data_IF_494908157140
#
_entry.id   IF_494908157140
#
_cell.length_a   1.000
_cell.length_b   1.000
_cell.length_c   1.000
_cell.angle_alpha   90.00
_cell.angle_beta   90.00
_cell.angle_gamma   90.00
#
_symmetry.space_group_name_H-M   'P 1'
#
loop_
_entity.id
_entity.type
_entity.pdbx_description
1 polymer ?
#
# COMPACT_ATOMS: atom_id res chain seq x y z
N UNK A 1 20.12 27.76 -10.37
CA UNK A 1 19.32 28.94 -9.70
C UNK A 1 17.98 28.23 -10.20
N UNK A 2 17.51 27.08 -9.34
CA UNK A 2 16.06 26.58 -9.43
C UNK A 2 15.02 27.90 -9.71
N UNK A 3 14.58 28.01 -10.53
CA UNK A 3 12.99 28.37 -10.84
C UNK A 3 12.06 28.55 -9.60
N UNK A 4 12.30 29.30 -8.66
CA UNK A 4 11.67 28.93 -7.10
C UNK A 4 10.21 29.42 -7.65
N UNK A 5 8.91 28.08 -7.98
CA UNK A 5 7.75 28.98 -7.65
C UNK A 5 7.15 29.69 -6.86
N UNK A 6 6.48 29.94 -6.84
CA UNK A 6 5.94 31.23 -6.27
C UNK A 6 4.93 29.98 -5.35
N UNK A 7 5.19 29.53 -3.89
CA UNK A 7 3.97 29.39 -3.01
C UNK A 7 2.76 29.87 -2.65
N UNK A 8 1.78 29.56 -3.09
CA UNK A 8 0.53 30.42 -2.65
C UNK A 8 -0.39 29.56 -1.52
N UNK A 9 -1.36 30.10 -1.08
CA UNK A 9 -1.47 29.81 0.33
C UNK A 9 -2.99 30.18 0.55
N UNK A 10 -3.32 29.43 1.33
CA UNK A 10 -5.31 29.74 1.74
C UNK A 10 -5.20 28.56 3.31
N UNK A 11 -6.68 29.37 3.57
CA UNK A 11 -7.32 28.85 4.67
C UNK A 11 -7.89 27.65 4.82
N UNK A 12 -7.76 26.26 5.54
CA UNK A 12 -8.03 25.49 5.38
C UNK A 12 -9.93 25.24 6.08
N UNK A 13 -10.98 25.30 5.71
CA UNK A 13 -12.15 25.14 6.18
C UNK A 13 -12.40 24.56 7.17
N UNK A 14 -13.21 25.13 8.76
CA UNK A 14 -12.92 24.10 9.25
C UNK A 14 -14.23 22.69 9.31
N UNK A 15 -14.59 23.12 8.52
CA UNK A 15 -15.81 21.55 8.18
C UNK A 15 -14.60 20.75 7.48
N UNK A 16 -13.73 20.90 7.11
CA UNK A 16 -12.36 19.47 6.75
C UNK A 16 -11.82 19.01 8.26
N UNK A 17 -11.94 17.33 8.13
CA UNK A 17 -10.93 17.21 9.53
C UNK A 17 -9.50 16.78 8.72
N UNK A 18 -8.50 17.53 9.00
CA UNK A 18 -7.33 17.82 9.54
C UNK A 18 -6.38 16.15 9.44
N UNK A 19 -6.57 15.81 10.10
CA UNK A 19 -6.27 14.24 10.47
C UNK A 19 -7.19 13.08 9.48
N UNK A 20 -7.70 13.70 8.63
CA UNK A 20 -8.13 12.78 7.71
C UNK A 20 -7.86 13.41 6.15
N UNK A 21 -7.76 14.99 6.19
CA UNK A 21 -7.31 15.47 4.95
C UNK A 21 -5.42 14.83 4.68
N UNK A 22 -5.44 14.31 3.58
CA UNK A 22 -4.03 13.46 3.43
C UNK A 22 -3.79 13.72 2.24
N UNK A 23 -4.11 13.81 1.16
CA UNK A 23 -4.54 13.39 0.03
C UNK A 23 -5.40 15.02 -0.97
N UNK A 24 -4.51 16.13 -1.44
CA UNK A 24 -5.12 16.87 -2.35
C UNK A 24 -5.64 16.45 -3.46
N UNK A 25 -6.61 17.19 -4.18
CA UNK A 25 -6.73 16.96 -5.65
C UNK A 25 -7.05 18.16 -6.01
N UNK A 26 -6.54 18.68 -6.91
CA UNK A 26 -6.85 20.00 -7.76
C UNK A 26 -7.30 20.00 -9.68
N UNK A 27 -8.48 20.47 -10.06
CA UNK A 27 -9.22 20.17 -11.25
C UNK A 27 -9.16 18.83 -11.52
N UNK A 28 -9.62 17.75 -10.61
CA UNK A 28 -9.77 16.41 -10.49
C UNK A 28 -8.81 15.57 -11.14
N UNK A 29 -6.99 16.56 -10.43
CA UNK A 29 -5.88 15.59 -10.18
C UNK A 29 -5.45 15.38 -8.91
N UNK A 30 -4.71 14.21 -8.81
CA UNK A 30 -4.21 14.11 -7.56
C UNK A 30 -2.86 15.37 -7.29
N UNK A 31 -2.67 16.07 -6.54
CA UNK A 31 -1.22 16.55 -6.41
C UNK A 31 -0.66 16.30 -5.54
N UNK A 32 0.79 16.54 -5.69
CA UNK A 32 1.98 16.05 -5.14
C UNK A 32 2.13 16.00 -3.75
N UNK A 33 2.06 15.29 -2.42
CA UNK A 33 2.67 15.63 -1.47
C UNK A 33 4.08 16.16 -1.50
N UNK A 34 4.29 17.11 -1.06
CA UNK A 34 5.74 17.52 -1.22
C UNK A 34 7.12 16.66 -0.94
N UNK A 35 7.59 16.13 -1.72
CA UNK A 35 8.61 15.24 -1.30
C UNK A 35 10.03 15.19 -1.87
N UNK A 36 11.32 14.66 -0.97
CA UNK A 36 12.18 14.99 -1.34
C UNK A 36 12.97 13.95 -1.79
N UNK A 37 13.96 13.30 -2.68
CA UNK A 37 14.25 14.10 -3.89
C UNK A 37 12.86 13.86 -4.86
N UNK A 38 12.96 14.54 -5.91
CA UNK A 38 12.29 14.48 -7.05
C UNK A 38 11.97 13.57 -7.82
N UNK A 39 10.99 12.36 -7.65
CA UNK A 39 11.66 11.21 -8.75
C UNK A 39 10.87 10.18 -7.94
N UNK A 40 11.27 9.08 -8.68
CA UNK A 40 11.21 7.58 -7.95
C UNK A 40 12.90 7.27 -7.89
N UNK A 41 13.79 7.26 -6.10
CA UNK A 41 15.12 6.82 -6.08
C UNK A 41 15.30 5.63 -6.57
N UNK A 42 14.55 5.08 -7.81
CA UNK A 42 15.05 3.71 -7.67
C UNK A 42 16.03 3.57 -9.16
N UNK A 43 16.27 4.32 -9.45
CA UNK A 43 16.92 4.82 -11.11
C UNK A 43 18.38 4.55 -11.26
N UNK A 44 18.68 2.84 -10.96
CA UNK A 44 19.69 2.58 -11.05
C UNK A 44 20.08 0.63 -11.54
N UNK A 45 20.42 0.17 -12.49
CA UNK A 45 20.62 -1.36 -12.24
C UNK A 45 21.15 -2.21 -13.12
N UNK A 46 21.66 -2.97 -13.37
CA UNK A 46 21.75 -4.26 -13.84
C UNK A 46 22.04 -5.66 -13.66
N UNK A 47 21.85 -6.84 -14.13
CA UNK A 47 21.48 -8.07 -13.50
C UNK A 47 22.27 -9.04 -14.64
N UNK A 48 22.67 -10.38 -14.05
CA UNK A 48 22.80 -10.93 -12.63
C UNK A 48 23.40 -12.59 -13.74
N UNK A 49 24.33 -13.43 -12.48
CA UNK A 49 24.64 -14.38 -13.00
C UNK A 49 23.98 -15.83 -11.64
N UNK A 50 23.44 -16.98 -12.05
CA UNK A 50 23.15 -18.01 -11.52
C UNK A 50 23.68 -19.33 -11.83
N UNK A 51 23.89 -20.43 -11.32
CA UNK A 51 24.05 -21.61 -11.92
C UNK A 51 23.60 -22.94 -11.24
N UNK A 52 22.51 -23.25 -11.87
CA UNK A 52 21.84 -24.94 -11.06
C UNK A 52 21.24 -25.30 -10.34
N UNK A 53 19.97 -25.92 -10.47
CA UNK A 53 18.93 -26.01 -9.50
C UNK A 53 19.37 -27.53 -9.05
N UNK A 54 19.82 -27.56 -7.60
CA UNK A 54 20.15 -28.51 -7.20
C UNK A 54 19.16 -28.77 -6.01
N UNK A 55 18.15 -29.57 -6.22
CA UNK A 55 16.90 -29.95 -5.22
C UNK A 55 17.57 -31.18 -4.17
N UNK A 56 17.62 -30.96 -2.76
CA UNK A 56 17.34 -31.83 -1.61
C UNK A 56 17.73 -31.15 -0.73
N UNK A 57 16.53 -30.97 0.64
CA UNK A 57 16.98 -30.45 1.72
C UNK A 57 15.95 -29.19 1.65
N UNK A 58 14.50 -29.30 1.70
CA UNK A 58 13.42 -28.38 1.89
C UNK A 58 13.38 -27.56 3.00
N UNK A 59 13.66 -26.42 2.64
CA UNK A 59 14.45 -24.91 3.78
C UNK A 59 13.01 -24.73 4.73
N UNK A 60 11.92 -25.24 4.43
CA UNK A 60 10.65 -24.72 5.34
C UNK A 60 9.90 -26.14 5.57
N UNK A 61 10.66 -27.53 6.23
CA UNK A 61 9.77 -28.34 6.64
C UNK A 61 9.07 -28.49 7.72
N UNK A 62 8.55 -26.91 7.81
CA UNK A 62 7.23 -27.11 8.95
C UNK A 62 6.53 -25.18 8.71
N UNK A 63 5.42 -24.67 8.77
CA UNK A 63 4.72 -24.08 9.09
C UNK A 63 5.06 -23.41 10.86
N UNK A 64 5.12 -22.21 10.85
CA UNK A 64 5.56 -21.19 11.87
C UNK A 64 5.27 -20.08 12.66
N UNK A 65 4.77 -19.36 13.21
CA UNK A 65 4.06 -18.19 13.64
C UNK A 65 4.55 -17.27 14.84
N UNK A 66 4.98 -16.18 14.70
CA UNK A 66 5.61 -15.67 15.94
C UNK A 66 4.42 -15.03 16.28
N UNK A 67 4.00 -14.55 17.45
CA UNK A 67 2.98 -13.99 18.41
C UNK A 67 3.84 -12.50 19.47
N UNK A 68 3.05 -11.52 19.12
CA UNK A 68 3.93 -10.88 19.96
C UNK A 68 5.22 -10.14 19.88
N UNK A 69 5.66 -9.27 21.02
CA UNK A 69 6.94 -9.04 20.82
C UNK A 69 6.95 -7.72 19.62
N UNK A 70 8.55 -8.51 18.78
CA UNK A 70 8.61 -7.62 17.62
C UNK A 70 7.68 -6.95 16.73
N UNK A 71 6.31 -7.86 16.67
CA UNK A 71 5.48 -8.55 15.49
C UNK A 71 4.30 -7.20 16.23
N UNK A 72 4.19 -7.00 17.52
CA UNK A 72 3.35 -5.91 18.15
C UNK A 72 2.81 -4.16 17.07
N UNK A 73 3.55 -4.45 16.54
CA UNK A 73 3.42 -3.49 15.34
C UNK A 73 1.91 -3.85 13.90
N UNK A 74 1.91 -5.36 14.01
CA UNK A 74 0.71 -5.62 13.21
C UNK A 74 -0.49 -5.72 14.09
N UNK A 75 -1.66 -5.86 13.25
CA UNK A 75 -2.83 -6.20 13.74
C UNK A 75 -3.38 -6.95 13.13
N UNK A 76 -4.07 -8.60 13.61
CA UNK A 76 -3.32 -8.77 14.95
C UNK A 76 -1.81 -8.72 14.94
N UNK A 77 -1.25 -9.27 16.19
CA UNK A 77 0.15 -8.81 16.49
C UNK A 77 0.89 -10.48 16.21
N UNK A 78 0.94 -11.04 14.68
CA UNK A 78 0.85 -11.76 14.42
C UNK A 78 1.58 -11.88 13.35
N UNK A 79 3.05 -12.99 13.07
CA UNK A 79 3.78 -12.78 11.66
C UNK A 79 4.85 -14.32 11.45
N UNK A 80 4.89 -14.76 10.44
CA UNK A 80 5.53 -15.90 10.17
C UNK A 80 7.26 -15.62 10.36
N UNK A 81 7.13 -14.18 10.18
CA UNK A 81 8.99 -13.66 9.62
C UNK A 81 9.34 -13.35 11.44
N UNK A 82 8.50 -13.62 12.14
CA UNK A 82 9.37 -13.09 13.61
C UNK A 82 9.36 -14.40 14.77
N UNK A 83 10.16 -15.17 14.38
CA UNK A 83 10.15 -16.77 15.37
C UNK A 83 11.71 -17.22 16.27
N UNK A 84 11.76 -17.35 17.25
CA UNK A 84 13.11 -17.49 17.75
C UNK A 84 14.05 -17.86 17.42
N UNK A 85 13.83 -18.64 16.02
CA UNK A 85 14.94 -18.90 15.12
C UNK A 85 14.23 -19.28 13.81
N UNK A 86 14.09 -18.51 13.02
CA UNK A 86 13.68 -18.04 11.67
C UNK A 86 14.44 -19.42 10.69
N UNK A 87 13.63 -20.09 9.88
CA UNK A 87 13.72 -21.15 8.89
C UNK A 87 14.85 -20.77 7.85
N UNK A 88 14.77 -18.88 7.58
CA UNK A 88 15.86 -17.92 6.68
C UNK A 88 15.42 -16.90 7.27
N UNK A 89 16.40 -16.26 6.44
CA UNK A 89 16.69 -14.43 6.74
C UNK A 89 16.99 -14.28 8.19
N UNK A 90 16.73 -12.83 8.77
CA UNK A 90 16.52 -12.71 10.15
C UNK A 90 15.26 -12.26 10.73
N UNK A 91 15.34 -12.46 11.86
CA UNK A 91 13.74 -11.93 12.81
C UNK A 91 13.27 -10.12 12.02
N UNK A 92 11.77 -10.42 11.95
CA UNK A 92 11.27 -8.93 11.84
C UNK A 92 11.77 -7.97 12.81
N UNK A 93 12.59 -7.14 12.05
CA UNK A 93 12.69 -5.83 12.40
C UNK A 93 12.87 -4.95 11.25
N UNK A 94 12.71 -3.72 11.90
CA UNK A 94 12.84 -2.22 10.68
C UNK A 94 13.70 -1.68 11.26
N UNK A 95 14.00 -0.59 10.38
CA UNK A 95 15.39 0.07 10.80
C UNK A 95 14.64 1.83 11.88
N UNK A 96 15.24 1.51 12.45
CA UNK A 96 15.07 3.01 14.17
C UNK A 96 14.98 4.57 13.15
N UNK A 97 15.72 4.22 11.98
CA UNK A 97 16.46 5.82 11.44
C UNK A 97 17.16 5.57 10.37
N UNK A 98 17.90 6.01 10.35
CA UNK A 98 19.19 6.20 9.30
C UNK A 98 20.43 7.59 9.01
N UNK A 99 21.02 6.93 9.09
CA UNK A 99 22.01 7.87 8.62
C UNK A 99 22.01 8.57 6.86
N UNK A 100 21.81 9.94 6.66
CA UNK A 100 21.79 10.22 5.14
C UNK A 100 23.12 10.70 4.69
N UNK A 101 23.62 9.91 3.52
CA UNK A 101 24.77 10.31 2.49
C UNK A 101 25.21 11.80 2.48
N UNK A 102 26.10 12.53 3.29
CA UNK A 102 26.26 13.77 2.66
C UNK A 102 26.05 14.43 1.30
N UNK A 103 24.90 15.04 1.37
CA UNK A 103 24.19 15.84 -0.10
C UNK A 103 23.02 14.75 -0.57
N UNK A 104 22.59 14.15 -0.03
CA UNK A 104 21.18 13.47 0.04
C UNK A 104 20.42 13.93 0.36
N UNK A 105 20.42 14.60 1.43
CA UNK A 105 19.08 15.78 1.51
C UNK A 105 19.63 17.16 2.24
N UNK A 106 19.78 17.89 0.93
CA UNK A 106 20.61 19.00 1.26
C UNK A 106 19.84 20.04 2.09
N UNK A 107 18.78 20.15 2.26
CA UNK A 107 18.31 20.80 3.28
C UNK A 107 17.42 20.66 4.60
N UNK A 108 18.34 19.87 5.16
CA UNK A 108 18.00 18.87 6.51
C UNK A 108 18.36 19.73 7.56
N UNK A 109 19.27 20.58 7.44
CA UNK A 109 19.83 21.43 8.91
C UNK A 109 18.72 22.92 8.77
N UNK A 110 17.84 22.95 7.86
CA UNK A 110 16.96 23.91 7.80
C UNK A 110 15.71 23.76 8.03
N UNK A 111 15.19 22.21 8.38
CA UNK A 111 13.55 21.87 8.45
C UNK A 111 13.60 22.54 10.13
N UNK A 112 12.06 23.07 10.37
CA UNK A 112 11.83 24.22 11.10
C UNK A 112 10.68 22.83 12.06
N UNK A 113 10.17 22.10 11.15
CA UNK A 113 9.39 21.15 12.14
C UNK A 113 9.27 19.73 11.53
N UNK A 114 10.18 18.95 11.83
CA UNK A 114 10.56 18.03 10.86
C UNK A 114 9.36 17.10 11.57
N UNK A 115 9.07 16.99 12.41
CA UNK A 115 7.93 15.43 12.97
C UNK A 115 6.74 15.78 12.44
N UNK A 116 6.55 16.74 10.98
CA UNK A 116 5.49 16.69 10.47
C UNK A 116 5.69 15.60 9.15
N UNK A 117 6.65 15.31 8.85
CA UNK A 117 7.68 14.68 7.85
C UNK A 117 7.30 12.91 8.22
N UNK A 118 7.22 12.25 7.05
CA UNK A 118 7.46 10.68 6.78
C UNK A 118 8.62 10.32 5.67
N UNK A 119 9.09 9.47 5.96
CA UNK A 119 9.89 8.75 5.58
C UNK A 119 9.65 7.58 4.26
N UNK A 120 9.80 7.14 3.26
CA UNK A 120 9.20 6.29 2.47
C UNK A 120 10.61 5.38 2.17
N UNK A 121 10.99 4.85 3.11
CA UNK A 121 12.16 3.74 2.77
C UNK A 121 12.09 2.76 2.28
N UNK A 122 12.55 2.46 1.15
CA UNK A 122 12.52 0.73 -0.02
C UNK A 122 13.33 -0.26 1.14
N UNK A 123 13.39 -1.34 0.44
CA UNK A 123 14.02 -2.64 1.03
C UNK A 123 15.15 -2.36 0.30
N UNK A 124 16.26 -3.11 0.63
CA UNK A 124 17.41 -3.15 -0.04
C UNK A 124 17.56 -3.83 -1.08
N UNK A 125 16.36 -4.78 -1.77
CA UNK A 125 16.43 -5.44 -2.40
C UNK A 125 15.21 -4.40 -3.58
N UNK A 126 14.80 -3.49 -3.53
CA UNK A 126 13.89 -2.82 -4.13
C UNK A 126 11.99 -3.23 -4.38
N UNK A 127 12.00 -4.59 -3.50
CA UNK A 127 10.88 -5.33 -3.64
C UNK A 127 9.59 -4.93 -2.79
N UNK A 128 10.06 -3.98 -2.12
CA UNK A 128 8.85 -3.35 -0.99
C UNK A 128 9.36 -2.31 -0.33
N UNK A 129 8.90 -1.08 0.58
CA UNK A 129 9.13 0.17 1.30
C UNK A 129 8.23 -0.45 2.46
N UNK A 130 8.80 1.11 3.42
CA UNK A 130 8.13 0.94 4.35
C UNK A 130 7.63 2.52 4.08
N UNK A 131 6.80 2.98 5.29
CA UNK A 131 6.56 4.20 5.47
C UNK A 131 6.49 4.31 7.24
N UNK A 132 7.25 5.70 7.47
CA UNK A 132 7.41 6.16 8.98
C UNK A 132 7.43 7.34 9.20
N UNK A 133 6.75 7.98 10.33
CA UNK A 133 6.87 9.27 10.69
C UNK A 133 8.68 9.88 11.40
N UNK A 134 8.73 10.84 11.34
CA UNK A 134 10.06 11.32 11.39
C UNK A 134 9.98 11.66 12.70
N UNK A 135 10.57 11.06 13.66
CA UNK A 135 10.54 11.46 15.46
C UNK A 135 11.43 12.44 15.56
N UNK A 136 13.01 12.69 15.12
CA UNK A 136 13.72 13.45 14.99
C UNK A 136 14.94 13.54 14.29
N UNK A 137 15.61 14.91 14.37
CA UNK A 137 16.60 14.87 13.06
C UNK A 137 18.09 15.26 14.09
N UNK A 138 19.35 15.09 13.56
CA UNK A 138 20.73 15.52 13.85
C UNK A 138 21.28 15.88 12.85
N UNK A 139 21.19 17.08 12.20
CA UNK A 139 21.95 17.74 11.17
C UNK A 139 23.73 17.34 11.00
N UNK A 140 24.16 17.66 12.44
CA UNK A 140 25.23 17.73 12.45
C UNK A 140 25.66 16.07 12.10
N UNK A 141 24.90 15.12 12.85
CA UNK A 141 25.53 13.48 12.17
C UNK A 141 24.66 12.78 10.95
N UNK A 142 24.02 13.67 10.43
CA UNK A 142 23.11 13.52 9.22
C UNK A 142 21.67 12.59 9.65
N UNK A 143 21.62 12.25 10.69
CA UNK A 143 20.73 11.26 11.13
C UNK A 143 19.39 11.33 11.27
N UNK A 144 18.17 10.79 10.80
CA UNK A 144 16.84 11.01 10.71
C UNK A 144 16.76 9.42 11.62
N UNK A 145 15.85 9.88 12.98
CA UNK A 145 15.10 8.96 13.21
C UNK A 145 13.78 9.28 13.24
N UNK A 146 13.35 7.14 13.71
CA UNK A 146 11.86 7.15 12.65
C UNK A 146 10.73 7.17 14.22
N UNK A 147 9.53 7.80 14.13
CA UNK A 147 8.39 7.43 14.92
C UNK A 147 7.78 6.19 14.96
N UNK A 148 6.36 6.26 15.04
CA UNK A 148 5.46 5.05 14.21
C UNK A 148 5.59 4.87 13.05
N UNK A 149 5.45 3.56 12.69
CA UNK A 149 5.57 3.16 10.91
C UNK A 149 6.50 1.51 10.95
N UNK A 150 6.25 1.36 9.50
CA UNK A 150 6.87 0.00 9.42
C UNK A 150 6.45 -1.13 8.81
N UNK A 151 5.09 -1.06 9.61
CA UNK A 151 4.45 -2.03 9.17
C UNK A 151 3.73 -2.64 8.05
N UNK A 152 4.32 -1.86 6.96
CA UNK A 152 3.63 -2.34 5.67
C UNK A 152 4.50 -2.99 4.82
N UNK A 153 5.32 -4.05 5.28
CA UNK A 153 6.19 -5.32 4.92
C UNK A 153 6.16 -6.57 5.82
N UNK A 154 5.48 -7.76 5.47
CA UNK A 154 5.90 -8.83 6.82
C UNK A 154 7.10 -9.07 7.09
N UNK A 155 8.36 -9.36 6.02
CA UNK A 155 9.21 -9.34 6.18
C UNK A 155 10.46 -9.13 7.20
N UNK A 156 10.24 -7.58 6.97
CA UNK A 156 11.61 -6.58 7.41
C UNK A 156 12.93 -6.55 6.87
N UNK A 157 13.12 -5.83 7.30
CA UNK A 157 15.00 -5.84 7.87
C UNK A 157 15.44 -4.75 8.56
N UNK A 158 16.72 -5.19 8.90
CA UNK A 158 17.90 -4.26 9.81
C UNK A 158 18.13 -2.75 8.65
N UNK A 159 18.05 -3.07 7.18
CA UNK A 159 18.59 -1.81 6.68
C UNK A 159 18.02 -1.60 5.62
N UNK A 160 17.74 -0.51 5.49
CA UNK A 160 16.87 -0.08 4.01
C UNK A 160 17.54 0.17 3.00
N UNK A 161 17.32 0.53 1.95
CA UNK A 161 17.87 0.95 0.50
C UNK A 161 17.70 2.45 0.49
N UNK A 162 17.49 3.02 -1.56
CA UNK A 162 17.08 3.80 -1.20
C UNK A 162 15.57 4.31 -0.39
N UNK A 163 14.98 5.83 -0.35
CA UNK A 163 14.20 6.63 0.22
C UNK A 163 13.63 8.02 -0.20
N UNK A 164 13.28 8.37 0.11
CA UNK A 164 12.78 10.05 -0.02
C UNK A 164 11.69 10.16 1.28
N UNK A 165 11.91 11.52 1.62
CA UNK A 165 10.93 12.38 2.54
C UNK A 165 9.89 13.06 1.92
N UNK A 166 8.96 13.16 2.70
CA UNK A 166 7.46 13.75 2.25
C UNK A 166 6.55 14.52 3.59
N UNK A 167 5.86 15.62 2.96
CA UNK A 167 5.34 16.57 4.14
C UNK A 167 6.34 16.80 5.14
N UNK A 168 7.27 17.83 4.01
CA UNK A 168 7.86 18.59 5.07
C UNK A 168 8.23 20.17 4.35
N UNK A 169 7.65 21.42 4.72
CA UNK A 169 7.82 22.47 4.08
C UNK A 169 8.70 23.11 3.25
N UNK A 170 9.92 22.81 4.09
CA UNK A 170 11.53 23.18 3.30
C UNK A 170 11.74 22.40 2.49
N UNK A 171 10.72 21.60 1.78
CA UNK A 171 11.14 20.73 0.51
C UNK A 171 10.09 20.85 -0.19
N UNK A 172 9.43 22.46 -0.22
CA UNK A 172 8.62 22.24 -1.12
C UNK A 172 8.95 23.47 -2.32
N UNK A 173 9.37 23.01 -3.44
CA UNK A 173 10.62 23.03 -4.55
C UNK A 173 10.21 22.87 -5.76
N UNK A 174 8.94 21.92 -5.94
CA UNK A 174 8.39 21.20 -7.24
C UNK A 174 7.34 22.01 -7.94
N UNK A 175 7.00 22.13 -9.06
CA UNK A 175 5.47 22.41 -9.42
C UNK A 175 4.45 21.19 -8.79
N UNK A 176 3.04 21.64 -8.58
CA UNK A 176 1.76 20.57 -7.83
C UNK A 176 2.68 20.03 -7.01
N UNK A 177 3.53 20.52 -5.90
CA UNK A 177 4.04 20.21 -4.80
C UNK A 177 2.75 21.11 -3.52
N UNK A 178 2.19 20.10 -2.78
CA UNK A 178 1.67 20.87 -1.84
C UNK A 178 1.98 20.04 -0.19
N UNK A 179 1.18 21.23 0.57
CA UNK A 179 2.15 21.18 2.27
C UNK A 179 0.39 21.76 3.32
N UNK A 180 0.28 20.83 4.17
CA UNK A 180 -0.77 21.65 5.06
C UNK A 180 0.10 21.80 6.58
N UNK A 181 -0.14 23.11 7.09
CA UNK A 181 0.33 23.61 8.44
C UNK A 181 -0.76 22.96 9.34
N UNK A 182 -0.68 21.82 9.61
CA UNK A 182 -2.35 21.98 10.54
C UNK A 182 -2.61 22.35 11.94
N UNK A 183 -1.33 23.08 12.54
CA UNK A 183 -1.62 24.53 13.68
C UNK A 183 -2.22 25.37 12.92
N UNK A 184 -1.80 25.80 12.16
CA UNK A 184 -2.57 27.22 11.33
C UNK A 184 -3.41 26.68 10.65
N UNK A 185 -3.99 25.62 10.36
CA UNK A 185 -4.80 25.20 9.51
C UNK A 185 -4.91 25.73 7.74
N UNK A 186 -3.16 25.93 7.62
CA UNK A 186 -2.93 26.58 6.53
C UNK A 186 -2.64 25.38 5.20
N UNK A 187 -3.02 25.63 4.07
CA UNK A 187 -2.43 25.25 3.14
C UNK A 187 -1.76 25.66 1.94
N UNK A 188 -0.73 24.82 1.99
CA UNK A 188 0.34 25.56 0.72
C UNK A 188 0.91 25.10 -0.45
N UNK A 189 0.75 25.98 -1.40
CA UNK A 189 0.77 25.10 -2.98
C UNK A 189 1.23 25.33 -3.71
N UNK A 190 2.02 24.93 -4.32
CA UNK A 190 3.25 25.25 -5.58
C UNK A 190 2.18 25.34 -7.02
N UNK A 191 1.80 25.93 -7.52
CA UNK A 191 1.38 25.82 -8.79
C UNK A 191 2.20 25.22 -9.87
N UNK A 192 2.01 25.23 -11.11
CA UNK A 192 2.57 24.91 -12.30
C UNK A 192 2.01 25.89 -13.27
N UNK A 193 2.62 27.32 -13.21
CA UNK A 193 2.42 28.39 -13.67
C UNK A 193 0.98 28.76 -13.74
N UNK A 194 -0.46 28.27 -13.79
CA UNK A 194 -1.81 28.36 -13.44
C UNK A 194 -2.23 28.26 -12.20
N UNK A 195 -2.95 28.87 -11.82
CA UNK A 195 -3.30 28.86 -10.20
C UNK A 195 -5.00 27.12 -10.75
N UNK A 196 -4.74 26.13 -10.13
CA UNK A 196 -6.30 25.29 -10.05
C UNK A 196 -7.70 25.93 -9.66
N UNK A 197 -8.81 26.01 -10.03
CA UNK A 197 -9.40 26.33 -9.78
C UNK A 197 -10.61 25.39 -8.41
N UNK A 198 -10.26 24.44 -8.42
CA UNK A 198 -11.17 23.45 -7.46
C UNK A 198 -9.97 22.92 -6.91
N UNK A 199 -9.86 22.56 -5.32
CA UNK A 199 -9.01 22.22 -4.51
C UNK A 199 -10.33 21.38 -3.99
N UNK A 200 -9.28 19.86 -3.57
CA UNK A 200 -10.59 18.71 -2.98
C UNK A 200 -9.08 18.21 -1.98
N UNK A 201 -9.76 18.37 -0.82
CA UNK A 201 -9.69 17.67 0.02
C UNK A 201 -9.55 16.35 0.47
N UNK A 202 -8.90 15.65 0.57
CA UNK A 202 -9.52 13.65 0.73
C UNK A 202 -10.14 13.59 2.45
N UNK A 203 -11.47 12.94 2.71
CA UNK A 203 -11.74 12.83 4.10
C UNK A 203 -12.11 11.12 3.91
N UNK A 204 -12.50 10.38 3.46
CA UNK A 204 -13.28 9.22 3.43
C UNK A 204 -11.96 8.27 2.72
N UNK A 205 -11.61 7.10 3.17
CA UNK A 205 -10.93 5.73 2.59
C UNK A 205 -11.35 4.66 2.07
N UNK A 206 -12.91 4.87 2.70
CA UNK A 206 -13.72 3.48 1.69
C UNK A 206 -14.94 4.20 1.58
N UNK A 207 -15.05 4.18 0.55
CA UNK A 207 -16.56 4.90 -0.22
C UNK A 207 -17.65 4.07 -0.05
N UNK A 208 -17.71 2.21 -0.08
CA UNK A 208 -18.68 1.80 -0.22
C UNK A 208 -18.00 0.06 0.76
N UNK A 209 -19.18 -0.12 1.61
CA UNK A 209 -19.29 -0.84 2.76
C UNK A 209 -20.06 -2.12 2.27
N UNK A 210 -20.04 -3.54 2.09
CA UNK A 210 -21.32 -4.28 2.12
C UNK A 210 -20.55 -5.74 3.03
N UNK A 211 -21.66 -5.38 3.88
CA UNK A 211 -21.23 -6.05 5.13
C UNK A 211 -22.53 -6.88 5.64
N UNK A 212 -22.18 -8.29 5.38
CA UNK A 212 -23.10 -9.08 6.03
C UNK A 212 -22.91 -9.17 7.70
N UNK A 213 -23.78 -9.52 8.68
CA UNK A 213 -23.11 -9.97 9.94
C UNK A 213 -22.49 -11.83 10.58
N UNK A 214 -22.79 -12.21 9.27
CA UNK A 214 -21.72 -13.33 9.41
C UNK A 214 -22.10 -14.54 8.24
N UNK A 215 -20.83 -15.11 8.71
CA UNK A 215 -21.49 -16.33 6.93
C UNK A 215 -22.45 -16.81 7.01
N UNK A 216 -23.34 -17.10 7.34
CA UNK A 216 -25.12 -17.43 7.96
C UNK A 216 -25.89 -16.57 7.33
N UNK A 217 -25.72 -14.98 7.64
CA UNK A 217 -26.32 -14.13 7.37
C UNK A 217 -25.49 -12.73 6.64
N UNK A 218 -25.10 -13.32 4.79
CA UNK A 218 -24.82 -12.50 4.35
C UNK A 218 -25.19 -11.52 3.50
N UNK A 219 -25.00 -10.54 2.75
CA UNK A 219 -25.41 -9.68 2.18
C UNK A 219 -25.32 -10.36 0.52
N UNK A 220 -26.51 -10.35 -0.04
CA UNK A 220 -26.26 -11.11 -1.05
C UNK A 220 -27.05 -10.57 -2.27
N UNK A 221 -26.72 -10.56 -3.28
CA UNK A 221 -26.84 -10.38 -4.97
C UNK A 221 -27.09 -9.06 -5.16
N UNK A 222 -25.99 -8.05 -5.02
CA UNK A 222 -25.15 -7.10 -5.12
C UNK A 222 -25.19 -6.38 -6.43
N UNK A 223 -25.24 -5.46 -7.37
CA UNK A 223 -24.68 -5.42 -8.29
C UNK A 223 -24.07 -4.11 -8.50
N UNK A 224 -22.95 -3.73 -8.34
CA UNK A 224 -22.24 -2.03 -8.55
C UNK A 224 -21.74 -2.45 -9.49
N UNK A 225 -22.69 -1.37 -10.34
CA UNK A 225 -22.51 -0.71 -12.06
C UNK A 225 -21.86 0.78 -12.59
N UNK A 226 -20.80 1.07 -12.98
CA UNK A 226 -20.82 2.57 -13.71
C UNK A 226 -20.62 3.28 -12.83
N UNK A 227 -20.12 3.69 -12.19
CA UNK A 227 -19.60 4.10 -10.95
C UNK A 227 -18.37 4.16 -11.39
N UNK A 228 -17.64 6.03 -10.92
CA UNK A 228 -16.54 6.52 -10.87
C UNK A 228 -16.20 6.38 -9.09
N UNK A 229 -15.12 6.05 -9.13
CA UNK A 229 -14.74 5.74 -7.34
C UNK A 229 -13.54 6.08 -7.22
N UNK A 230 -13.22 7.53 -6.45
CA UNK A 230 -12.08 8.48 -6.61
C UNK A 230 -11.30 9.41 -5.55
N UNK A 231 -10.65 10.09 -5.02
CA UNK A 231 -10.28 10.47 -4.10
C UNK A 231 -10.30 10.58 -2.41
N UNK A 232 -10.05 8.89 -2.71
CA UNK A 232 -9.82 8.58 -1.23
C UNK A 232 -8.76 9.29 -0.41
N UNK A 233 -9.01 8.92 1.12
CA UNK A 233 -7.50 9.43 1.79
C UNK A 233 -6.60 8.19 1.99
N UNK A 234 -5.24 8.56 2.53
CA UNK A 234 -4.36 7.83 2.59
C UNK A 234 -4.59 6.48 3.65
N UNK A 235 -4.01 5.05 3.38
CA UNK A 235 -4.18 4.23 4.62
C UNK A 235 -2.57 4.03 4.29
N UNK A 236 -1.71 4.13 4.14
CA UNK A 236 -0.16 3.93 4.65
C UNK A 236 -0.11 4.17 5.82
N UNK A 237 -0.45 4.65 6.30
CA UNK A 237 0.14 4.91 7.76
C UNK A 237 -0.84 4.64 8.91
N UNK A 238 -2.01 3.77 8.63
CA UNK A 238 -2.96 2.79 9.57
C UNK A 238 -2.70 1.34 9.92
N UNK A 239 -3.46 0.34 10.37
CA UNK A 239 -3.27 -0.72 11.28
C UNK A 239 -2.88 -1.79 9.34
N UNK A 240 -1.69 -2.34 9.58
CA UNK A 240 -1.40 -3.59 8.67
C UNK A 240 -1.54 -5.10 9.44
N UNK A 241 -2.30 -5.86 8.68
CA UNK A 241 -1.67 -7.39 9.17
C UNK A 241 -0.90 -7.90 8.69
N UNK A 242 -0.49 -9.02 8.78
CA UNK A 242 -0.01 -10.41 8.27
C UNK A 242 -1.07 -11.24 8.01
N UNK A 243 -1.40 -11.61 6.89
CA UNK A 243 -2.73 -12.54 6.97
C UNK A 243 -2.67 -14.00 7.01
N UNK A 244 -1.19 -14.15 6.65
CA UNK A 244 -1.03 -15.69 6.55
C UNK A 244 0.32 -15.90 6.88
N UNK A 245 1.21 -16.92 5.98
CA UNK A 245 2.54 -17.02 6.21
C UNK A 245 3.50 -16.46 5.19
N UNK A 246 2.46 -15.71 4.06
CA UNK A 246 3.64 -15.20 3.39
C UNK A 246 4.90 -13.70 3.75
N UNK A 247 5.21 -13.35 2.40
CA UNK A 247 6.02 -11.70 2.51
C UNK A 247 5.17 -10.76 2.84
N UNK A 248 4.01 -10.72 2.70
CA UNK A 248 3.54 -9.06 2.36
C UNK A 248 2.66 -9.20 3.99
N UNK A 249 2.26 -8.04 4.09
CA UNK A 249 1.42 -7.25 4.86
C UNK A 249 0.51 -6.05 4.04
N UNK A 250 -1.00 -6.24 4.31
CA UNK A 250 -1.78 -5.83 4.27
C UNK A 250 -2.41 -4.20 4.95
N UNK A 251 -3.13 -3.71 4.70
CA UNK A 251 -4.04 -2.78 5.19
C UNK A 251 -5.84 -3.17 4.41
N UNK A 252 -6.61 -3.51 5.34
CA UNK A 252 -7.73 -4.53 5.33
C UNK A 252 -9.17 -3.20 4.88
N UNK A 253 -8.56 -1.79 5.14
CA UNK A 253 -9.61 -0.68 5.01
C UNK A 253 -9.76 0.44 3.65
N UNK A 254 -10.59 -0.21 2.39
CA UNK A 254 -10.13 0.11 1.11
C UNK A 254 -11.56 0.83 -0.02
N UNK A 255 -11.25 1.11 -0.72
CA UNK A 255 -11.73 2.15 -1.52
C UNK A 255 -13.15 1.06 -1.65
N UNK A 256 -13.17 0.01 -1.52
CA UNK A 256 -14.22 -0.66 -1.43
C UNK A 256 -14.28 -1.98 -0.82
N UNK A 257 -15.59 -2.20 0.83
CA UNK A 257 -14.86 -3.45 1.50
C UNK A 257 -16.15 -4.19 1.16
N UNK A 258 -15.69 -5.59 1.04
CA UNK A 258 -16.78 -6.74 1.35
C UNK A 258 -16.31 -7.28 2.56
N UNK A 259 -17.08 -8.12 3.33
CA UNK A 259 -17.62 -9.78 4.68
C UNK A 259 -18.35 -9.79 4.52
N UNK A 260 -18.58 -11.28 4.36
CA UNK A 260 -19.76 -12.10 5.00
C UNK A 260 -20.68 -11.26 3.30
N UNK A 261 -20.47 -11.72 2.07
CA UNK A 261 -21.22 -11.58 0.94
C UNK A 261 -21.45 -12.86 0.63
N UNK A 262 -22.55 -13.02 -0.58
CA UNK A 262 -22.52 -14.33 -1.54
C UNK A 262 -22.92 -13.52 -2.87
N UNK A 263 -22.37 -13.99 -4.02
CA UNK A 263 -23.78 -13.61 -5.25
C UNK A 263 -23.18 -11.93 -5.63
N UNK A 264 -22.00 -11.05 -5.38
CA UNK A 264 -21.84 -9.83 -5.73
C UNK A 264 -21.23 -9.32 -7.10
N UNK A 265 -21.60 -8.51 -7.55
CA UNK A 265 -21.15 -8.77 -9.10
C UNK A 265 -20.45 -7.16 -9.24
N UNK A 266 -19.31 -6.86 -9.49
CA UNK A 266 -18.92 -5.01 -9.61
C UNK A 266 -18.18 -5.08 -11.01
N UNK A 267 -18.99 -4.13 -11.75
CA UNK A 267 -18.67 -4.51 -12.85
C UNK A 267 -18.64 -2.86 -13.71
N UNK A 268 -17.79 -2.65 -14.72
CA UNK A 268 -17.52 -1.58 -15.57
C UNK A 268 -17.80 -0.40 -14.50
N UNK A 269 -17.10 -0.47 -13.75
CA UNK A 269 -16.55 1.01 -12.92
C UNK A 269 -15.13 1.15 -12.87
N UNK A 270 -14.85 2.63 -12.70
CA UNK A 270 -13.50 2.64 -13.07
C UNK A 270 -12.87 3.63 -11.47
N UNK A 271 -11.84 2.55 -11.00
CA UNK A 271 -11.34 2.93 -9.91
C UNK A 271 -10.18 3.90 -10.38
N UNK A 272 -10.30 5.19 -9.70
CA UNK A 272 -9.27 5.92 -9.66
C UNK A 272 -8.75 7.00 -9.25
N UNK A 273 -7.72 7.17 -9.29
CA UNK A 273 -6.44 8.08 -8.02
C UNK A 273 -6.83 8.13 -6.36
N UNK A 274 -6.94 6.29 -5.96
CA UNK A 274 -6.90 6.11 -5.01
C UNK A 274 -5.66 6.25 -3.95
N UNK A 275 -5.72 6.63 -2.66
CA UNK A 275 -4.82 6.45 -1.64
C UNK A 275 -4.61 4.87 -0.78
N UNK A 276 -5.22 3.78 -1.19
CA UNK A 276 -5.68 2.71 -0.26
C UNK A 276 -5.45 1.73 -1.45
N UNK A 277 -5.96 0.53 -1.10
CA UNK A 277 -6.66 -0.55 -2.06
C UNK A 277 -7.65 -0.23 -2.42
N UNK A 278 -8.07 -0.85 -3.97
CA UNK A 278 -9.52 -0.49 -4.89
C UNK A 278 -10.22 -1.75 -4.61
N UNK A 279 -10.51 -2.73 -3.60
CA UNK A 279 -11.29 -3.87 -3.70
C UNK A 279 -10.58 -4.76 -2.40
N UNK A 280 -11.14 -5.03 -1.23
CA UNK A 280 -10.83 -6.00 -0.19
C UNK A 280 -12.14 -6.68 0.01
N UNK A 281 -11.71 -8.39 -0.19
CA UNK A 281 -12.58 -9.22 0.16
C UNK A 281 -12.01 -9.83 1.40
N UNK A 282 -12.43 -9.26 2.35
CA UNK A 282 -12.09 -9.70 4.15
C UNK A 282 -13.07 -11.16 4.42
N UNK A 283 -12.88 -11.82 5.18
CA UNK A 283 -13.39 -13.03 5.64
C UNK A 283 -14.15 -13.41 4.45
N UNK A 284 -15.29 -14.41 5.25
CA UNK A 284 -16.12 -14.93 3.92
C UNK A 284 -16.68 -14.56 2.75
N UNK A 285 -16.42 -14.26 1.78
CA UNK A 285 -16.94 -13.83 0.38
C UNK A 285 -17.09 -14.52 -0.58
N UNK A 286 -18.27 -15.03 -0.87
CA UNK A 286 -18.82 -16.37 -2.15
C UNK A 286 -19.12 -16.17 -3.31
N UNK A 287 -19.04 -16.64 -4.36
CA UNK A 287 -19.99 -16.77 -5.87
C UNK A 287 -19.65 -14.92 -6.35
N UNK A 288 -18.46 -14.20 -6.27
CA UNK A 288 -18.22 -12.59 -6.40
C UNK A 288 -17.73 -12.98 -7.87
N UNK A 289 -17.95 -11.42 -8.68
CA UNK A 289 -17.30 -11.53 -9.56
C UNK A 289 -17.23 -10.04 -9.97
N UNK A 290 -15.56 -9.79 -10.29
CA UNK A 290 -14.98 -8.35 -10.42
C UNK A 290 -14.62 -7.91 -12.04
N UNK A 291 -15.58 -7.56 -12.85
CA UNK A 291 -15.19 -8.11 -14.46
C UNK A 291 -15.28 -6.90 -15.34
N UNK A 292 -14.71 -6.10 -16.35
CA UNK A 292 -14.71 -5.24 -17.06
C UNK A 292 -14.47 -3.71 -16.30
N UNK A 293 -13.97 -3.75 -15.23
CA UNK A 293 -13.34 -2.49 -14.41
C UNK A 293 -11.93 -1.88 -14.62
N UNK A 294 -11.52 -1.37 -14.55
CA UNK A 294 -10.96 0.07 -14.73
C UNK A 294 -10.07 0.15 -13.38
N UNK A 295 -8.44 -0.01 -13.11
CA UNK A 295 -8.18 0.55 -11.79
C UNK A 295 -6.81 1.18 -12.01
N UNK A 296 -6.55 2.47 -11.83
CA UNK A 296 -5.61 3.76 -12.21
C UNK A 296 -4.95 4.70 -11.41
N UNK A 297 -3.65 4.33 -11.03
CA UNK A 297 -3.72 5.73 -9.87
C UNK A 297 -3.65 5.06 -8.52
N UNK A 298 -3.62 3.97 -8.42
CA UNK A 298 -3.87 3.14 -6.97
C UNK A 298 -2.28 3.74 -6.13
N UNK A 299 -2.56 4.05 -4.67
CA UNK A 299 -1.49 4.13 -4.02
C UNK A 299 -0.63 2.25 -3.38
N UNK A 300 -1.76 1.80 -3.53
CA UNK A 300 -1.56 0.04 -3.23
C UNK A 300 -1.77 -0.89 -4.23
N UNK A 301 -2.91 -2.24 -3.62
CA UNK A 301 -3.20 -3.15 -4.40
C UNK A 301 -4.62 -3.06 -5.28
N UNK A 302 -4.39 -2.94 -6.13
CA UNK A 302 -5.78 -3.23 -6.82
C UNK A 302 -7.31 -3.63 -6.61
N UNK A 303 -6.78 -5.24 -6.09
CA UNK A 303 -7.90 -6.09 -5.38
C UNK A 303 -6.56 -7.18 -4.72
N UNK A 304 -7.65 -7.69 -3.42
CA UNK A 304 -6.98 -8.34 -2.06
C UNK A 304 -8.36 -9.11 -1.78
N UNK A 305 -8.03 -10.48 -1.49
CA UNK A 305 -8.69 -11.66 -0.68
C UNK A 305 -7.60 -11.86 0.01
N UNK A 306 -8.32 -11.44 1.50
CA UNK A 306 -7.56 -12.60 3.06
C UNK A 306 -8.90 -13.19 3.29
N UNK A 307 -8.56 -14.24 3.67
CA UNK A 307 -9.60 -15.08 4.84
C UNK A 307 -8.67 -14.80 6.24
N UNK A 308 -9.22 -15.90 7.32
CA UNK A 308 -9.11 -15.90 8.26
C UNK A 308 -8.08 -17.08 8.83
N UNK A 309 -6.94 -17.19 9.46
CA UNK A 309 -6.56 -18.77 9.63
C UNK A 309 -6.76 -18.28 11.20
N UNK A 310 -6.93 -19.70 12.17
CA UNK A 310 -7.09 -19.54 13.11
C UNK A 310 -5.17 -19.98 13.41
N UNK A 311 -4.24 -19.03 13.39
CA UNK A 311 -2.65 -19.06 13.56
C UNK A 311 -2.37 -20.01 12.43
N UNK A 312 -2.18 -21.25 12.58
CA UNK A 312 -1.81 -22.21 11.33
C UNK A 312 -2.27 -23.05 11.09
N UNK A 313 -3.60 -23.01 11.99
CA UNK A 313 -4.70 -23.87 10.89
C UNK A 313 -5.07 -23.40 9.54
N UNK A 314 -4.81 -24.37 8.46
CA UNK A 314 -5.15 -24.19 7.46
C UNK A 314 -6.31 -25.16 6.82
N UNK A 315 -6.86 -25.86 7.93
CA UNK A 315 -7.77 -27.30 7.78
C UNK A 315 -8.89 -26.54 8.37
N UNK A 316 -9.42 -26.10 9.09
CA UNK A 316 -10.65 -26.02 9.81
C UNK A 316 -11.31 -24.70 9.93
N UNK A 317 -10.64 -23.79 8.49
CA UNK A 317 -11.52 -22.55 8.44
C UNK A 317 -12.46 -22.23 7.86
N UNK A 318 -13.68 -21.52 8.39
CA UNK A 318 -14.94 -21.40 7.79
C UNK A 318 -15.01 -19.90 7.07
N UNK A 319 -13.78 -19.19 7.73
CA UNK A 319 -14.32 -17.63 7.08
C UNK A 319 -13.07 -17.30 5.47
N UNK A 320 -13.07 -17.22 4.58
CA UNK A 320 -12.12 -16.86 3.50
C UNK A 320 -13.11 -16.44 2.12
N UNK A 321 -12.63 -15.31 1.30
CA UNK A 321 -12.98 -15.38 -0.34
C UNK A 321 -13.01 -16.54 -1.14
N UNK A 322 -14.05 -17.00 -1.61
CA UNK A 322 -14.35 -18.48 -2.04
C UNK A 322 -15.29 -18.23 -3.43
N UNK A 323 -14.94 -19.15 -4.59
CA UNK A 323 -15.35 -19.06 -5.62
C UNK A 323 -15.93 -17.56 -6.27
N UNK A 324 -14.36 -16.31 -6.42
CA UNK A 324 -14.37 -15.35 -6.87
C UNK A 324 -13.80 -15.14 -8.31
N UNK A 325 -13.92 -14.71 -9.41
CA UNK A 325 -14.39 -14.54 -10.67
C UNK A 325 -13.31 -12.85 -10.96
N UNK A 326 -11.99 -12.59 -11.52
CA UNK A 326 -11.63 -11.66 -11.76
C UNK A 326 -11.24 -11.84 -13.00
N UNK A 327 -12.04 -10.83 -13.83
CA UNK A 327 -12.08 -11.23 -15.37
C UNK A 327 -12.27 -10.18 -16.15
N UNK A 328 -11.44 -10.10 -16.88
CA UNK A 328 -11.49 -8.89 -18.04
C UNK A 328 -11.48 -7.38 -17.76
N UNK A 329 -10.55 -7.67 -16.20
CA UNK A 329 -10.44 -5.87 -16.06
C UNK A 329 -8.89 -5.51 -16.62
N UNK A 330 -9.14 -3.75 -16.72
CA UNK A 330 -8.03 -3.29 -16.72
C UNK A 330 -7.16 -2.58 -15.51
N UNK A 331 -5.89 -3.09 -14.99
CA UNK A 331 -5.46 -3.06 -13.48
C UNK A 331 -3.85 -1.88 -14.34
N UNK A 332 -4.06 -1.00 -14.19
CA UNK A 332 -2.53 -0.34 -14.25
C UNK A 332 -2.28 1.36 -13.54
N UNK A 333 -0.72 1.90 -13.14
CA UNK A 333 -0.49 2.60 -12.33
C UNK A 333 -0.92 2.20 -10.89
N UNK A 334 -0.80 1.48 -10.33
CA UNK A 334 -0.91 1.27 -8.83
C UNK A 334 0.42 0.91 -8.23
N UNK A 335 0.27 1.06 -6.81
CA UNK A 335 1.39 1.14 -5.64
C UNK A 335 2.38 2.33 -5.89
N UNK A 336 1.68 3.41 -6.15
CA UNK A 336 2.10 4.97 -6.24
C UNK A 336 3.11 5.25 -5.22
N UNK A 337 2.31 4.79 -3.90
CA UNK A 337 3.41 4.48 -2.42
C UNK A 337 3.79 3.57 -1.75
N UNK A 338 3.14 2.60 -2.09
CA UNK A 338 3.63 1.14 -1.74
C UNK A 338 4.07 -0.21 -2.54
N UNK A 339 5.53 -0.37 -2.28
CA UNK A 339 5.81 -1.03 -3.37
C UNK A 339 5.71 -2.36 -3.23
N UNK A 340 5.32 -3.14 -2.27
CA UNK A 340 4.63 -4.32 -2.24
C UNK A 340 3.00 -4.51 -2.36
N UNK A 341 3.11 -4.28 -3.44
CA UNK A 341 1.59 -4.65 -3.80
C UNK A 341 1.14 -4.98 -5.50
N UNK A 342 -0.04 -5.41 -5.29
CA UNK A 342 -0.54 -6.38 -6.54
C UNK A 342 -1.43 -5.84 -7.53
N UNK A 343 -1.78 -5.86 -8.71
CA UNK A 343 -3.50 -6.23 -9.29
C UNK A 343 -4.10 -7.06 -8.25
N UNK A 344 -3.65 -8.01 -8.23
CA UNK A 344 -4.65 -9.05 -7.10
C UNK A 344 -3.52 -9.50 -6.49
N UNK A 345 -3.41 -9.80 -5.03
CA UNK A 345 -3.46 -10.56 -3.70
C UNK A 345 -4.17 -11.37 -3.48
N UNK A 346 -4.00 -12.76 -3.38
CA UNK A 346 -5.05 -14.06 -3.07
C UNK A 346 -4.55 -14.53 -1.42
N UNK A 347 -4.96 -14.11 -0.51
CA UNK A 347 -3.89 -14.90 0.71
C UNK A 347 -4.98 -15.81 1.25
N UNK A 348 -5.17 -16.49 1.89
CA UNK A 348 -6.17 -17.56 2.64
C UNK A 348 -6.89 -17.44 1.81
N UNK A 349 -7.26 -18.10 0.50
CA UNK A 349 -8.71 -17.80 -0.50
C UNK A 349 -8.58 -19.17 -1.52
N UNK A 350 -9.87 -19.67 -1.50
CA UNK A 350 -10.39 -20.47 -2.69
C UNK A 350 -11.39 -20.17 -3.64
N UNK A 351 -10.47 -21.50 -4.96
CA UNK A 351 -11.10 -21.05 -6.10
C UNK A 351 -11.38 -19.61 -6.62
N UNK A 352 -10.10 -19.31 -6.82
CA UNK A 352 -9.79 -17.46 -7.27
C UNK A 352 -9.89 -17.73 -8.51
N UNK A 353 -10.23 -17.09 -9.66
CA UNK A 353 -10.08 -17.33 -11.17
C UNK A 353 -9.66 -16.25 -11.57
N UNK A 354 -8.58 -16.07 -12.17
CA UNK A 354 -8.11 -14.87 -12.41
C UNK A 354 -7.81 -14.75 -14.07
N UNK A 355 -8.59 -14.20 -14.74
CA UNK A 355 -9.04 -14.73 -16.62
C UNK A 355 -9.15 -13.40 -17.18
N UNK A 356 -7.98 -13.12 -18.73
CA UNK A 356 -8.38 -12.41 -19.60
C UNK A 356 -8.41 -10.38 -18.99
N UNK A 357 -7.20 -10.65 -17.82
CA UNK A 357 -7.32 -9.04 -17.51
C UNK A 357 -5.40 -8.92 -18.35
N UNK A 358 -5.44 -7.23 -18.39
CA UNK A 358 -4.43 -6.36 -18.93
C UNK A 358 -4.02 -5.56 -17.42
N UNK A 359 -2.52 -6.36 -16.92
CA UNK A 359 -2.32 -5.68 -15.88
C UNK A 359 -0.65 -5.18 -16.35
N UNK A 360 -0.64 -3.98 -16.10
CA UNK A 360 0.87 -3.38 -16.05
C UNK A 360 1.21 -2.43 -15.48
N UNK A 361 2.31 -1.76 -15.40
CA UNK A 361 2.99 -0.88 -14.37
C UNK A 361 3.31 -0.73 -13.43
N UNK A 362 3.30 -1.86 -12.80
CA UNK A 362 3.40 -2.25 -11.08
C UNK A 362 4.71 -2.24 -10.48
N UNK A 363 4.77 -2.42 -9.16
CA UNK A 363 6.25 -2.03 -8.71
C UNK A 363 6.62 -3.45 -8.14
N UNK A 364 5.91 -4.23 -8.33
CA UNK A 364 6.06 -5.91 -7.79
C UNK A 364 5.27 -7.32 -8.65
N UNK A 365 5.29 -8.36 -8.29
CA UNK A 365 4.51 -9.18 -8.40
C UNK A 365 3.21 -8.90 -8.96
N UNK A 366 2.84 -9.72 -10.31
CA UNK A 366 1.16 -9.54 -10.13
C UNK A 366 0.00 -9.48 -10.12
N UNK A 367 0.45 -10.99 -10.01
CA UNK A 367 -0.89 -11.88 -9.19
C UNK A 367 0.09 -12.55 -7.97
N UNK A 368 -0.06 -12.63 -6.80
CA UNK A 368 0.38 -12.63 -5.79
C UNK A 368 -0.56 -13.78 -4.65
N UNK A 369 0.38 -14.96 -5.31
CA UNK A 369 -0.34 -15.93 -4.59
C UNK A 369 0.00 -16.05 -3.18
N UNK A 370 -0.02 -15.57 -1.88
CA UNK A 370 0.73 -14.96 -0.64
C UNK A 370 1.09 -15.81 0.03
N UNK A 371 0.46 -17.48 -0.04
CA UNK A 371 0.68 -18.92 0.54
C UNK A 371 0.08 -19.38 0.28
N UNK A 372 0.33 -20.51 0.78
CA UNK A 372 -0.25 -22.26 0.17
C UNK A 372 -1.33 -22.91 0.51
N UNK A 373 -2.35 -21.78 1.55
CA UNK A 373 -3.53 -22.20 1.70
C UNK A 373 -4.24 -22.19 1.07
N UNK A 374 -5.07 -23.59 0.74
CA UNK A 374 -6.01 -23.79 -0.31
C UNK A 374 -5.61 -23.77 -1.69
N UNK A 375 -6.37 -23.67 -2.50
CA UNK A 375 -6.38 -24.19 -4.14
C UNK A 375 -7.30 -23.94 -4.81
N UNK A 376 -7.26 -24.51 -6.17
CA UNK A 376 -8.42 -24.60 -7.04
C UNK A 376 -8.24 -23.08 -8.04
N UNK A 377 -7.04 -22.53 -7.78
CA UNK A 377 -6.68 -21.45 -8.79
C UNK A 377 -7.05 -21.41 -9.99
N UNK A 378 -7.59 -20.29 -10.98
CA UNK A 378 -7.47 -20.64 -11.85
C UNK A 378 -7.01 -19.09 -12.62
N UNK A 379 -5.51 -19.26 -13.24
CA UNK A 379 -4.43 -18.24 -13.83
C UNK A 379 -4.79 -18.76 -15.26
N UNK A 380 -5.50 -17.82 -16.29
CA UNK A 380 -5.13 -18.22 -17.83
C UNK A 380 -5.65 -16.79 -18.37
N UNK A 381 -4.75 -16.67 -19.55
CA UNK A 381 -5.19 -15.62 -20.73
C UNK A 381 -5.17 -13.96 -19.90
N UNK A 382 -4.15 -13.95 -18.77
CA UNK A 382 -4.14 -12.84 -18.70
C UNK A 382 -2.40 -12.44 -19.39
N UNK A 383 -3.26 -10.92 -19.96
CA UNK A 383 -1.36 -10.06 -20.60
C UNK A 383 -1.11 -9.07 -19.56
N UNK A 384 0.28 -9.68 -19.26
CA UNK A 384 1.29 -9.15 -18.05
C UNK A 384 2.28 -8.63 -18.55
N UNK A 385 2.78 -7.67 -18.54
CA UNK A 385 3.77 -6.26 -18.47
C UNK A 385 4.56 -5.58 -18.18
N UNK A 386 5.77 -4.87 -18.16
CA UNK A 386 6.11 -3.52 -17.50
C UNK A 386 5.75 -3.66 -15.78
N UNK A 387 6.85 -5.03 -15.48
CA UNK A 387 6.74 -5.67 -14.11
C UNK A 387 7.84 -6.40 -13.80
N UNK A 388 8.02 -6.21 -12.12
CA UNK A 388 9.37 -6.94 -11.87
C UNK A 388 9.49 -8.69 -12.16
#
# INVERSE_FOLDING_TARGET
MANGGTIMKAQVPSSVNLDLFNELYTDGRRAVVVKYPNGDPSTQGLYAKDPDPSRNGTVFPYFQLGLGGGVSVFNPPRNFWCTASPLTGSNYAVPRGFTVKNGALSHIGNWSKPTTGFVHGFHFGYWGNWVFEIASINSTKNTIMFGRGGFQKARGSGSGGAFYVANIFEEVDSPNEWFLDKDTRTLYFMPNETMPQVFVASQIPCLISISGSSNDNTVHEVLIQGLILTETSNTYMRDYMVPSGGDWAVHCGDTMYLTNTRNVTITRNLFTQLVCNGIAFIGYNDATSITLNEFVWLADSAIILVGSTNEIDGFSMTSQPVNTLIQSNLIHETGIYLKQSSPVLISVSRSVSVIGNRMFNMPRAVINVNDGFYGNHTLSWNVIFNTV
#
